data_IF_097011389491
#
_entry.id   IF_097011389491
#
_cell.length_a   1.000
_cell.length_b   1.000
_cell.length_c   1.000
_cell.angle_alpha   90.00
_cell.angle_beta   90.00
_cell.angle_gamma   90.00
#
_symmetry.space_group_name_H-M   'P 1'
#
loop_
_entity.id
_entity.type
_entity.pdbx_description
1 polymer ?
#
# COMPACT_ATOMS: atom_id res chain seq x y z
N UNK A 1 3.71 22.05 -31.49
CA UNK A 1 2.44 20.73 -30.52
C UNK A 1 2.28 21.91 -29.93
N UNK A 2 0.85 22.73 -29.70
CA UNK A 2 0.76 23.22 -28.46
C UNK A 2 0.59 22.27 -27.11
N UNK A 3 0.51 22.22 -26.07
CA UNK A 3 -0.26 21.12 -25.02
C UNK A 3 -1.31 20.88 -25.00
N UNK A 4 -2.35 19.88 -25.34
CA UNK A 4 -3.88 20.04 -25.29
C UNK A 4 -3.89 20.82 -23.23
N UNK A 5 -4.55 22.00 -23.30
CA UNK A 5 -5.01 22.82 -22.51
C UNK A 5 -5.78 21.57 -21.68
N UNK A 6 -5.55 21.23 -20.12
CA UNK A 6 -6.07 20.01 -19.34
C UNK A 6 -7.43 20.57 -19.03
N UNK A 7 -8.86 20.14 -19.87
CA UNK A 7 -10.15 20.31 -19.63
C UNK A 7 -10.48 19.88 -21.19
N UNK A 8 -9.39 19.44 -22.53
CA UNK A 8 -10.23 18.49 -23.53
C UNK A 8 -10.40 17.38 -23.04
N UNK A 9 -9.82 16.59 -22.29
CA UNK A 9 -9.57 15.32 -22.02
C UNK A 9 -9.83 15.00 -21.20
N UNK A 10 -11.44 14.11 -21.27
CA UNK A 10 -12.38 13.75 -20.17
C UNK A 10 -11.84 12.97 -18.82
N UNK A 11 -12.43 14.18 -17.60
CA UNK A 11 -11.43 12.95 -16.59
C UNK A 11 -12.34 11.56 -15.76
N UNK A 12 -11.51 10.55 -15.90
CA UNK A 12 -12.19 9.53 -15.50
C UNK A 12 -13.21 9.80 -14.43
N UNK A 13 -13.61 8.80 -14.22
CA UNK A 13 -14.92 9.18 -12.49
C UNK A 13 -14.30 8.64 -11.35
N UNK A 14 -13.31 7.33 -11.56
CA UNK A 14 -12.73 7.10 -10.33
C UNK A 14 -11.75 8.34 -10.46
N UNK A 15 -11.25 9.36 -10.40
CA UNK A 15 -10.19 10.49 -10.48
C UNK A 15 -11.16 11.74 -9.79
N UNK A 16 -12.51 11.59 -9.98
CA UNK A 16 -13.24 12.79 -9.38
C UNK A 16 -12.98 13.51 -7.90
N UNK A 17 -12.63 12.08 -7.08
CA UNK A 17 -12.26 12.23 -5.94
C UNK A 17 -11.01 12.80 -5.16
N UNK A 18 -10.00 13.10 -6.20
CA UNK A 18 -8.45 13.58 -6.12
C UNK A 18 -8.68 15.20 -6.00
N UNK A 19 -8.34 15.50 -5.02
CA UNK A 19 -7.82 16.82 -4.91
C UNK A 19 -7.04 17.44 -6.05
N UNK A 20 -7.41 18.43 -6.23
CA UNK A 20 -6.55 19.47 -7.76
C UNK A 20 -5.82 20.40 -7.20
N UNK A 21 -4.71 20.39 -8.00
CA UNK A 21 -3.77 21.31 -7.79
C UNK A 21 -3.75 22.88 -8.03
N UNK A 22 -2.96 23.85 -7.85
CA UNK A 22 -3.20 25.26 -8.01
C UNK A 22 -3.08 25.17 -9.73
N UNK A 23 -2.42 24.35 -10.39
CA UNK A 23 -2.57 24.58 -11.74
C UNK A 23 -3.62 23.76 -12.59
N UNK A 24 -4.58 23.34 -12.04
CA UNK A 24 -6.16 22.30 -12.45
C UNK A 24 -5.75 21.11 -12.44
N UNK A 25 -4.28 20.45 -12.17
CA UNK A 25 -4.53 19.22 -12.55
C UNK A 25 -4.83 17.81 -11.18
N UNK A 26 -4.97 16.88 -11.23
CA UNK A 26 -5.53 15.95 -10.01
C UNK A 26 -4.32 15.71 -9.51
N UNK A 27 -4.31 15.13 -8.14
CA UNK A 27 -2.80 15.47 -7.57
C UNK A 27 -3.23 13.32 -7.27
N UNK A 28 -2.06 13.13 -8.15
CA UNK A 28 -2.41 11.10 -8.19
C UNK A 28 -1.60 10.81 -7.63
N UNK A 29 -2.02 9.49 -7.21
CA UNK A 29 -2.01 8.76 -6.06
C UNK A 29 -0.48 8.39 -5.61
N UNK A 30 -0.06 8.45 -6.35
CA UNK A 30 1.36 8.13 -5.98
C UNK A 30 2.23 9.28 -5.88
N UNK A 31 2.19 10.23 -6.02
CA UNK A 31 2.73 11.24 -5.98
C UNK A 31 2.99 12.10 -4.47
N UNK A 32 4.44 12.23 -4.57
CA UNK A 32 5.19 13.02 -3.15
C UNK A 32 4.42 14.35 -2.93
N UNK A 33 3.72 14.86 -2.04
CA UNK A 33 3.24 16.13 -1.80
C UNK A 33 3.31 16.22 0.14
N UNK A 34 2.96 17.30 -0.04
CA UNK A 34 2.78 17.97 1.40
C UNK A 34 2.03 18.96 1.92
N UNK A 35 1.96 20.08 2.71
CA UNK A 35 0.59 20.79 2.70
C UNK A 35 1.34 22.27 1.74
N UNK A 36 2.61 21.94 1.33
CA UNK A 36 3.23 23.26 1.16
C UNK A 36 3.33 22.99 -0.65
N UNK A 37 3.88 21.71 -1.30
CA UNK A 37 3.82 21.49 -2.39
C UNK A 37 3.25 20.78 -3.06
N UNK A 38 2.77 19.86 -4.16
CA UNK A 38 2.73 18.97 -4.85
C UNK A 38 3.96 18.84 -6.31
N UNK A 39 5.09 17.22 -5.21
CA UNK A 39 5.99 17.42 -6.77
C UNK A 39 5.82 16.23 -7.36
N UNK A 40 5.18 16.26 -8.65
CA UNK A 40 4.58 15.53 -9.57
C UNK A 40 5.96 14.74 -10.50
N UNK A 41 7.09 15.46 -10.52
CA UNK A 41 8.45 14.63 -10.32
C UNK A 41 8.69 13.77 -8.99
N UNK A 42 8.50 14.11 -8.15
CA UNK A 42 8.85 13.05 -6.99
C UNK A 42 7.73 11.74 -6.46
N UNK A 43 8.05 10.69 -6.46
CA UNK A 43 7.40 9.26 -5.39
C UNK A 43 7.22 9.05 -4.99
N UNK A 44 6.28 8.98 -3.61
CA UNK A 44 6.37 8.78 -2.11
C UNK A 44 6.18 7.00 -2.33
N UNK A 45 7.38 6.65 -1.60
CA UNK A 45 7.31 5.32 -1.43
C UNK A 45 6.78 4.47 -0.33
N UNK A 46 6.29 5.64 0.92
CA UNK A 46 5.69 5.54 1.70
C UNK A 46 3.90 5.32 1.02
N UNK A 47 3.34 6.32 -0.12
CA UNK A 47 2.56 5.97 -0.42
C UNK A 47 2.03 4.37 -1.62
N UNK A 48 3.45 4.25 -2.16
CA UNK A 48 3.61 2.96 -2.71
C UNK A 48 3.43 1.51 -1.89
N UNK A 49 3.95 1.49 -0.49
CA UNK A 49 3.36 0.56 0.70
C UNK A 49 2.11 0.73 0.92
N UNK A 50 1.34 2.01 0.70
CA UNK A 50 -0.28 1.74 1.03
C UNK A 50 -0.65 1.14 -0.10
N UNK A 51 -0.41 1.36 -1.37
CA UNK A 51 -1.21 0.90 -2.90
C UNK A 51 -0.52 -0.69 -2.87
N UNK A 52 0.63 -1.07 -2.31
CA UNK A 52 0.62 -2.20 -2.38
C UNK A 52 0.03 -3.17 -1.05
N UNK A 53 -0.21 -2.77 0.10
CA UNK A 53 -0.79 -3.52 0.89
C UNK A 53 -2.62 -3.57 0.78
N UNK A 54 -3.38 -2.45 0.09
CA UNK A 54 -4.34 -2.39 -0.49
C UNK A 54 -4.86 -2.75 -1.40
N UNK A 55 -3.94 -2.92 -2.39
CA UNK A 55 -3.67 -3.27 -3.82
C UNK A 55 -4.87 -2.43 -4.70
N UNK A 56 -4.17 -1.48 -4.28
CA UNK A 56 -4.79 0.53 -5.33
C UNK A 56 -4.00 0.60 -6.33
N UNK A 57 -4.79 1.45 -6.75
CA UNK A 57 -4.02 1.68 -8.29
C UNK A 57 -3.30 3.50 -8.05
N UNK A 58 -2.39 3.19 -8.80
CA UNK A 58 -1.33 4.27 -8.51
C UNK A 58 -1.54 5.66 -8.86
N UNK A 59 -2.88 5.85 -9.88
CA UNK A 59 -2.93 6.85 -10.35
C UNK A 59 -4.58 7.55 -9.30
N UNK A 60 -5.08 6.73 -9.30
CA UNK A 60 -6.78 7.68 -8.73
C UNK A 60 -6.29 7.11 -7.24
N UNK A 61 -5.83 5.77 -6.52
CA UNK A 61 -5.55 5.34 -4.72
C UNK A 61 -7.00 4.66 -4.73
N UNK A 62 -7.97 4.18 -6.07
CA UNK A 62 -8.82 3.57 -5.78
C UNK A 62 -8.55 1.48 -5.89
N UNK A 63 -9.86 0.70 -5.31
CA UNK A 63 -8.76 -0.63 -5.50
C UNK A 63 -9.10 -1.15 -6.81
N UNK A 64 -8.12 -2.31 -7.21
CA UNK A 64 -7.95 -3.02 -8.31
C UNK A 64 -9.95 -3.76 -8.32
N UNK A 65 -10.09 -3.86 -7.92
CA UNK A 65 -11.16 -5.27 -7.80
C UNK A 65 -10.45 -6.51 -8.87
N UNK A 66 -11.17 -6.87 -9.64
CA UNK A 66 -10.95 -7.56 -10.66
C UNK A 66 -10.19 -7.46 -11.77
N UNK A 67 -10.11 -6.20 -12.06
CA UNK A 67 -9.70 -5.49 -12.91
C UNK A 67 -7.85 -5.66 -13.12
N UNK A 68 -7.54 -5.74 -14.39
CA UNK A 68 -6.23 -5.67 -14.52
C UNK A 68 -5.27 -4.67 -13.79
N UNK A 69 -4.08 -4.82 -13.47
CA UNK A 69 -2.93 -4.01 -13.08
C UNK A 69 -1.96 -3.56 -14.08
N UNK A 70 -2.35 -2.65 -14.79
CA UNK A 70 -1.92 -2.50 -16.10
C UNK A 70 -0.47 -1.76 -15.34
N UNK A 71 1.02 -1.66 -16.09
CA UNK A 71 2.20 -1.32 -15.94
C UNK A 71 2.75 -1.04 -17.31
N UNK A 72 3.47 0.18 -17.41
CA UNK A 72 4.29 0.74 -19.01
C UNK A 72 5.63 -0.03 -18.66
N UNK A 73 6.07 -0.71 -19.54
CA UNK A 73 7.01 -1.37 -20.04
C UNK A 73 8.18 -0.52 -21.20
N UNK A 74 9.53 -0.61 -20.60
CA UNK A 74 10.30 0.01 -21.65
C UNK A 74 11.11 -0.72 -22.26
N UNK A 75 10.24 -2.09 -22.94
CA UNK A 75 11.58 -3.34 -23.49
C UNK A 75 10.29 -3.70 -24.76
N UNK A 76 11.28 -3.95 -25.72
CA UNK A 76 11.43 -4.39 -26.84
C UNK A 76 11.07 -6.02 -26.58
N UNK A 77 9.92 -6.84 -27.12
CA UNK A 77 9.95 -8.21 -27.93
C UNK A 77 9.11 -8.81 -26.51
N UNK A 78 9.63 -10.52 -26.71
CA UNK A 78 8.46 -10.93 -25.91
C UNK A 78 8.92 -10.60 -24.32
N UNK A 79 7.86 -10.49 -23.38
CA UNK A 79 8.04 -10.31 -21.75
C UNK A 79 8.20 -11.60 -21.09
N UNK A 80 9.25 -11.58 -20.47
CA UNK A 80 9.09 -12.92 -18.94
C UNK A 80 8.12 -13.07 -18.81
N UNK A 81 8.03 -13.99 -17.92
CA UNK A 81 6.95 -14.17 -17.08
C UNK A 81 6.35 -13.49 -16.28
N UNK A 82 7.55 -13.37 -15.26
CA UNK A 82 7.05 -11.76 -14.78
C UNK A 82 7.64 -10.92 -14.75
N UNK A 83 7.20 -9.32 -14.51
CA UNK A 83 7.86 -8.22 -14.80
C UNK A 83 7.94 -7.59 -13.47
N UNK A 84 9.22 -6.91 -13.19
CA UNK A 84 9.29 -5.74 -11.76
C UNK A 84 9.42 -4.47 -12.15
N UNK A 85 8.18 -3.82 -11.81
CA UNK A 85 8.35 -2.69 -12.33
C UNK A 85 8.65 -1.63 -10.92
N UNK A 86 9.32 -0.66 -11.10
CA UNK A 86 9.91 0.32 -9.94
C UNK A 86 8.37 1.12 -9.78
N UNK A 87 7.30 1.30 -10.46
CA UNK A 87 6.33 1.62 -9.91
C UNK A 87 4.65 0.59 -9.84
N UNK A 88 3.80 1.64 -9.38
CA UNK A 88 2.68 1.06 -9.10
C UNK A 88 1.81 0.90 -9.77
N UNK A 89 1.23 -0.47 -9.85
CA UNK A 89 0.25 -0.57 -11.11
C UNK A 89 -0.66 0.60 -11.20
N UNK A 90 -1.45 0.94 -12.33
CA UNK A 90 -2.86 1.67 -12.50
C UNK A 90 -3.94 0.93 -13.00
N UNK A 91 -5.42 0.96 -12.92
CA UNK A 91 -6.62 0.95 -13.79
C UNK A 91 -6.19 1.79 -15.37
N UNK A 92 -6.65 0.57 -16.01
CA UNK A 92 -6.52 0.94 -17.65
C UNK A 92 -6.76 2.79 -17.68
N UNK A 93 -7.81 2.48 -17.22
CA UNK A 93 -8.36 4.00 -18.10
C UNK A 93 -7.65 5.06 -17.39
N UNK A 94 -6.80 4.68 -15.72
CA UNK A 94 -5.93 5.61 -15.66
C UNK A 94 -4.97 5.69 -16.42
N UNK A 95 -4.25 4.59 -17.08
CA UNK A 95 -2.79 4.72 -17.59
C UNK A 95 -3.33 5.39 -18.75
N UNK A 96 -4.67 5.60 -19.47
CA UNK A 96 -4.70 6.09 -21.02
C UNK A 96 -5.26 7.69 -20.42
N UNK A 97 -5.86 7.83 -19.45
CA UNK A 97 -5.62 8.96 -18.86
C UNK A 97 -4.46 10.02 -19.22
N UNK A 98 -3.58 9.07 -18.30
CA UNK A 98 -1.74 9.78 -17.60
C UNK A 98 -1.36 9.71 -18.92
N UNK A 99 -1.25 8.93 -20.09
CA UNK A 99 -1.09 8.57 -21.70
C UNK A 99 -1.25 10.19 -22.50
N UNK A 100 -2.42 10.67 -22.19
CA UNK A 100 -2.87 11.88 -22.95
C UNK A 100 -2.41 13.34 -22.22
N UNK A 101 -2.10 13.17 -21.05
CA UNK A 101 -2.36 14.47 -19.85
C UNK A 101 -0.83 14.88 -19.53
N UNK A 102 0.14 13.62 -19.23
CA UNK A 102 1.59 13.66 -18.76
C UNK A 102 2.03 14.38 -19.50
N UNK A 103 3.10 15.20 -19.47
CA UNK A 103 3.88 15.99 -20.65
C UNK A 103 4.98 14.92 -20.86
N UNK A 104 5.52 14.25 -20.19
CA UNK A 104 6.10 12.80 -20.44
C UNK A 104 6.03 12.18 -21.53
N UNK A 105 4.87 11.45 -21.21
CA UNK A 105 4.21 10.42 -22.17
C UNK A 105 3.74 10.94 -23.29
N UNK A 106 3.20 12.14 -23.21
CA UNK A 106 2.33 12.95 -24.54
C UNK A 106 3.06 12.81 -25.43
N UNK A 107 4.34 12.98 -25.36
CA UNK A 107 5.04 13.92 -27.01
C UNK A 107 6.07 12.52 -27.05
N UNK A 108 6.63 12.04 -28.38
CA UNK A 108 7.96 11.13 -28.16
C UNK A 108 9.04 11.94 -27.96
N UNK A 109 9.59 13.58 -28.06
CA UNK A 109 10.33 14.02 -28.24
C UNK A 109 10.20 14.75 -26.47
N UNK A 110 9.53 14.45 -25.75
CA UNK A 110 9.62 14.87 -24.31
C UNK A 110 10.57 14.04 -23.65
N UNK A 111 11.08 14.96 -22.79
CA UNK A 111 12.55 14.83 -21.79
C UNK A 111 12.37 14.86 -20.66
N UNK A 112 12.99 13.88 -19.99
CA UNK A 112 12.78 13.60 -18.24
C UNK A 112 13.96 14.73 -17.71
N UNK A 113 13.45 15.73 -16.71
CA UNK A 113 13.94 16.98 -16.45
C UNK A 113 14.55 16.40 -14.42
N UNK A 114 14.46 15.19 -14.04
CA UNK A 114 15.12 14.64 -12.96
C UNK A 114 16.59 14.95 -13.23
N UNK A 115 17.35 15.15 -12.31
CA UNK A 115 18.98 15.23 -12.31
C UNK A 115 19.78 14.29 -12.78
N UNK A 116 19.29 12.62 -12.66
CA UNK A 116 19.58 11.52 -12.58
C UNK A 116 19.39 11.41 -14.13
N UNK A 117 18.65 11.54 -15.15
CA UNK A 117 17.96 11.76 -16.01
C UNK A 117 17.72 12.55 -17.46
N UNK A 118 18.20 13.87 -16.82
CA UNK A 118 17.74 14.74 -17.50
C UNK A 118 18.55 14.91 -19.01
N UNK A 119 17.41 15.35 -19.97
CA UNK A 119 17.29 15.69 -21.17
C UNK A 119 16.98 13.74 -21.89
N UNK A 120 17.14 12.78 -20.98
CA UNK A 120 16.48 11.59 -21.74
C UNK A 120 15.48 11.58 -22.28
N UNK A 121 15.62 10.95 -23.61
CA UNK A 121 14.39 11.55 -24.41
C UNK A 121 13.33 10.33 -24.08
N UNK A 122 11.79 10.39 -23.84
CA UNK A 122 10.87 9.07 -24.54
C UNK A 122 11.56 8.64 -25.28
N UNK A 123 10.89 6.96 -25.12
CA UNK A 123 10.63 6.03 -26.18
C UNK A 123 10.01 6.38 -26.74
N UNK A 124 10.05 6.10 -28.59
CA UNK A 124 9.41 7.11 -29.71
C UNK A 124 8.28 5.88 -29.60
N UNK A 125 8.07 4.47 -28.47
CA UNK A 125 6.93 3.13 -28.48
C UNK A 125 6.62 3.42 -27.43
N UNK A 126 5.67 3.96 -26.52
CA UNK A 126 5.14 3.83 -25.15
C UNK A 126 4.50 2.76 -25.08
N UNK A 127 4.74 1.18 -24.36
CA UNK A 127 3.71 0.03 -24.49
C UNK A 127 3.75 0.14 -22.72
N UNK A 128 1.77 -0.67 -22.73
CA UNK A 128 1.49 -1.04 -21.52
C UNK A 128 0.76 -2.76 -21.45
N UNK A 129 1.45 -2.95 -20.37
CA UNK A 129 0.49 -4.16 -20.29
C UNK A 129 -0.20 -4.31 -19.19
N UNK A 130 -1.20 -5.13 -19.23
CA UNK A 130 -2.48 -5.60 -18.31
C UNK A 130 -1.87 -7.18 -17.31
N UNK A 131 -1.89 -6.93 -16.22
CA UNK A 131 -1.31 -8.16 -15.46
C UNK A 131 -2.86 -8.84 -14.47
N UNK A 132 -2.99 -9.65 -14.02
CA UNK A 132 -3.67 -10.33 -12.98
C UNK A 132 -3.72 -9.78 -12.35
N UNK A 133 -2.57 -10.12 -11.58
CA UNK A 133 -2.09 -10.04 -10.35
C UNK A 133 -0.66 -8.95 -9.64
N UNK A 134 -0.71 -8.55 -8.95
CA UNK A 134 0.86 -8.38 -8.10
C UNK A 134 1.30 -9.39 -7.37
N UNK A 135 1.90 -10.40 -7.54
CA UNK A 135 2.52 -11.65 -6.71
C UNK A 135 3.52 -11.13 -5.60
N UNK A 136 4.07 -10.29 -6.05
CA UNK A 136 5.02 -9.53 -4.56
C UNK A 136 5.62 -8.36 -4.94
N UNK A 137 5.70 -7.76 -3.39
CA UNK A 137 6.29 -6.42 -3.25
C UNK A 137 7.47 -6.23 -2.42
N UNK A 138 8.52 -5.94 -2.91
CA UNK A 138 9.95 -5.96 -2.15
C UNK A 138 10.82 -4.50 -2.19
N UNK A 139 11.21 -4.31 -1.40
CA UNK A 139 12.42 -3.31 -1.09
C UNK A 139 13.83 -3.60 -2.18
N UNK A 140 13.95 -2.68 -3.29
CA UNK A 140 15.36 -3.00 -4.23
C UNK A 140 15.82 -1.72 -3.95
N UNK A 141 17.71 -1.83 -4.17
CA UNK A 141 18.01 -0.62 -4.05
C UNK A 141 17.72 0.06 -5.11
N UNK A 142 17.71 1.13 -5.44
CA UNK A 142 17.88 2.00 -7.12
C UNK A 142 17.97 1.94 -7.89
N UNK A 143 18.48 1.48 -8.85
CA UNK A 143 19.02 1.86 -10.07
C UNK A 143 19.55 3.15 -10.23
N UNK A 144 18.89 4.20 -9.78
CA UNK A 144 19.13 6.03 -10.20
C UNK A 144 20.17 6.10 -9.07
N UNK A 145 20.04 5.59 -7.54
CA UNK A 145 20.44 6.22 -6.76
C UNK A 145 20.75 5.04 -5.86
N UNK A 146 22.30 5.33 -6.05
CA UNK A 146 22.95 4.37 -4.83
C UNK A 146 23.02 4.53 -3.67
N UNK A 147 22.64 3.33 -2.46
CA UNK A 147 22.27 3.24 -1.32
C UNK A 147 20.79 3.55 -1.17
N UNK A 148 19.87 4.32 -1.92
CA UNK A 148 18.73 4.29 -1.55
C UNK A 148 18.08 2.68 -2.27
N UNK A 149 16.64 2.61 -1.29
CA UNK A 149 15.87 1.69 -1.66
C UNK A 149 14.75 2.06 -1.70
N UNK A 150 13.91 1.54 -2.84
CA UNK A 150 12.72 1.84 -3.39
C UNK A 150 11.82 0.41 -3.42
N UNK A 151 10.44 0.35 -3.71
CA UNK A 151 9.89 -0.53 -3.30
C UNK A 151 9.73 -1.00 -5.18
N UNK A 152 9.22 -1.77 -5.12
CA UNK A 152 9.41 -2.82 -6.99
C UNK A 152 8.18 -3.44 -6.60
N UNK A 153 7.72 -3.78 -7.40
CA UNK A 153 6.51 -4.62 -7.92
C UNK A 153 6.36 -5.66 -8.61
N UNK A 154 6.49 -7.29 -8.23
CA UNK A 154 6.12 -8.47 -9.45
C UNK A 154 5.05 -8.39 -9.86
N UNK A 155 4.68 -8.19 -11.31
CA UNK A 155 3.28 -8.46 -11.70
C UNK A 155 3.35 -10.07 -12.35
N UNK A 156 2.15 -10.70 -12.55
CA UNK A 156 1.90 -12.02 -13.17
C UNK A 156 0.72 -12.33 -13.80
N UNK A 157 0.24 -13.11 -14.94
CA UNK A 157 -0.59 -13.35 -15.38
C UNK A 157 -0.53 -12.04 -16.67
N UNK A 158 -0.04 -11.76 -17.68
CA UNK A 158 -0.05 -10.92 -18.97
C UNK A 158 -1.61 -11.50 -19.26
N UNK A 159 -2.46 -10.53 -19.74
CA UNK A 159 -3.76 -10.94 -20.12
C UNK A 159 -4.19 -10.50 -21.55
N UNK A 160 -3.08 -8.83 -21.31
CA UNK A 160 -3.67 -7.77 -22.74
C UNK A 160 -2.50 -6.96 -22.62
N UNK A 161 -1.87 -6.10 -23.41
CA UNK A 161 -1.32 -5.44 -23.99
C UNK A 161 -1.77 -4.56 -25.19
N UNK A 162 -1.28 -2.94 -24.88
CA UNK A 162 -1.23 -1.80 -25.93
C UNK A 162 0.11 -1.30 -25.76
N UNK A 163 0.26 -0.46 -27.25
CA UNK A 163 1.24 -0.03 -27.43
C UNK A 163 0.99 1.51 -27.91
N UNK A 164 1.42 2.60 -28.07
CA UNK A 164 1.38 3.93 -29.00
C UNK A 164 2.84 4.38 -28.75
N UNK A 165 2.58 5.31 -30.31
CA UNK A 165 3.66 6.21 -30.64
C UNK A 165 3.18 8.08 -29.82
N UNK A 166 1.60 8.20 -30.45
CA UNK A 166 1.14 9.23 -29.97
C UNK A 166 0.04 8.83 -29.70
N UNK A 167 -0.12 10.34 -28.80
CA UNK A 167 -1.76 10.19 -28.43
C UNK A 167 -2.90 9.86 -28.43
N UNK A 168 -3.05 10.24 -30.20
CA UNK A 168 -3.83 9.99 -31.03
C UNK A 168 -4.28 8.91 -31.43
N UNK A 169 -3.75 7.53 -31.13
CA UNK A 169 -3.84 6.40 -31.70
C UNK A 169 -4.19 5.47 -30.24
N UNK A 170 -4.16 5.87 -28.79
CA UNK A 170 -5.30 5.78 -27.73
C UNK A 170 -6.53 6.28 -27.57
N UNK A 171 -7.13 7.33 -28.22
CA UNK A 171 -8.19 8.32 -28.00
C UNK A 171 -9.34 7.35 -28.12
N UNK A 172 -9.58 6.32 -28.94
CA UNK A 172 -10.27 5.43 -29.21
C UNK A 172 -10.23 4.29 -27.90
N UNK A 173 -9.45 3.57 -27.46
CA UNK A 173 -9.48 2.79 -26.58
C UNK A 173 -9.53 3.95 -25.36
N UNK A 174 -9.07 5.10 -25.03
CA UNK A 174 -9.65 5.59 -23.79
C UNK A 174 -11.04 5.83 -23.80
N UNK A 175 -11.97 6.31 -25.06
CA UNK A 175 -13.20 6.68 -24.78
C UNK A 175 -13.65 5.07 -24.16
N UNK A 176 -13.78 4.03 -25.14
CA UNK A 176 -14.06 2.55 -24.48
C UNK A 176 -13.80 2.57 -23.03
N UNK A 177 -12.46 3.32 -22.93
CA UNK A 177 -12.40 2.27 -21.51
C UNK A 177 -13.41 3.13 -20.32
N UNK A 178 -13.70 4.69 -20.61
CA UNK A 178 -14.64 5.61 -19.73
C UNK A 178 -15.73 4.95 -19.78
N UNK A 179 -16.30 4.84 -21.05
CA UNK A 179 -18.12 3.99 -21.19
C UNK A 179 -17.91 3.13 -20.42
N UNK A 180 -17.05 1.89 -20.37
CA UNK A 180 -16.78 0.68 -19.35
C UNK A 180 -16.31 0.62 -18.27
N UNK A 181 -16.28 2.21 -17.33
CA UNK A 181 -16.16 2.50 -15.73
C UNK A 181 -17.10 1.46 -15.26
N UNK A 182 -16.57 1.75 -14.20
CA UNK A 182 -18.16 1.02 -12.90
C UNK A 182 -17.54 1.51 -11.77
N UNK A 183 -18.59 2.35 -11.02
CA UNK A 183 -18.27 2.53 -9.85
C UNK A 183 -17.56 1.34 -8.82
N UNK A 184 -16.61 1.33 -8.19
CA UNK A 184 -16.53 -0.16 -7.34
C UNK A 184 -16.56 0.01 -6.32
N UNK A 185 -17.54 -1.25 -5.80
CA UNK A 185 -17.57 -1.22 -4.48
C UNK A 185 -16.35 -0.88 -3.36
N UNK A 186 -16.48 -0.20 -2.58
CA UNK A 186 -16.22 0.44 -1.34
C UNK A 186 -16.45 0.55 -0.31
N UNK A 187 -16.19 -0.66 0.55
CA UNK A 187 -16.73 -0.91 1.89
C UNK A 187 -16.30 0.70 3.15
N UNK A 188 -17.38 1.14 4.21
CA UNK A 188 -16.97 2.27 4.90
C UNK A 188 -15.36 2.26 5.62
N UNK A 189 -15.04 1.48 5.59
CA UNK A 189 -13.45 1.85 6.39
C UNK A 189 -12.33 1.31 5.09
N UNK A 190 -12.69 1.02 3.92
CA UNK A 190 -12.08 1.55 2.59
C UNK A 190 -11.74 2.64 2.37
N UNK A 191 -13.31 3.23 2.42
CA UNK A 191 -13.65 4.84 2.00
C UNK A 191 -12.77 5.40 2.69
N UNK A 192 -12.97 5.48 3.95
CA UNK A 192 -11.91 6.38 4.59
C UNK A 192 -10.63 6.03 4.90
N UNK A 193 -9.84 4.85 4.70
CA UNK A 193 -8.71 5.31 4.09
C UNK A 193 -8.33 5.44 3.02
N UNK A 194 -8.87 5.33 2.00
CA UNK A 194 -9.06 6.02 0.48
C UNK A 194 -8.96 7.71 0.45
N UNK A 195 -10.10 8.01 1.68
CA UNK A 195 -10.13 9.68 1.51
C UNK A 195 -8.66 10.21 2.04
N UNK A 196 -8.24 9.46 3.45
CA UNK A 196 -7.03 10.10 4.22
C UNK A 196 -6.07 9.93 3.09
N UNK A 197 -5.76 8.72 2.51
CA UNK A 197 -4.70 8.58 1.43
C UNK A 197 -4.23 9.43 0.33
N UNK A 198 -5.66 10.25 -0.23
CA UNK A 198 -5.64 10.97 -1.04
C UNK A 198 -5.87 12.45 -0.49
N UNK A 199 -5.71 12.93 0.68
CA UNK A 199 -5.37 14.28 1.59
C UNK A 199 -3.89 14.85 0.99
N UNK A 200 -4.20 16.39 0.81
CA UNK A 200 -2.87 16.50 0.33
C UNK A 200 -2.20 17.36 2.07
N UNK A 201 -2.57 16.80 3.11
CA UNK A 201 -1.82 16.84 4.32
C UNK A 201 -1.49 16.03 4.86
N UNK A 202 -0.30 15.74 5.86
CA UNK A 202 0.57 14.60 5.92
C UNK A 202 -0.44 13.87 7.64
N UNK A 203 -1.48 14.81 7.47
CA UNK A 203 -2.43 14.50 8.40
C UNK A 203 -3.39 12.59 8.38
N UNK A 204 -2.95 11.38 9.22
CA UNK A 204 -3.81 10.45 8.81
C UNK A 204 -2.71 9.45 7.93
N UNK A 205 -1.36 9.49 8.59
CA UNK A 205 -0.70 8.50 7.30
C UNK A 205 -0.88 7.06 7.41
N UNK A 206 -1.82 6.58 6.00
CA UNK A 206 -2.06 5.52 5.27
C UNK A 206 -0.86 4.65 5.47
N UNK A 207 0.32 5.10 5.20
CA UNK A 207 1.39 3.78 5.72
C UNK A 207 1.61 2.96 6.91
N UNK A 208 1.13 4.18 7.85
CA UNK A 208 1.29 3.31 9.42
C UNK A 208 0.25 2.62 9.59
N UNK A 209 -0.79 2.79 9.15
CA UNK A 209 -2.26 1.72 8.78
C UNK A 209 -2.14 0.26 8.12
N UNK A 210 -1.25 0.81 6.66
CA UNK A 210 -0.56 -0.68 5.59
C UNK A 210 0.52 -0.94 6.78
N UNK A 211 1.60 -0.55 7.54
CA UNK A 211 2.13 -1.48 8.33
C UNK A 211 1.68 -2.36 9.01
N UNK A 212 0.50 -1.55 10.01
CA UNK A 212 -0.33 -2.22 11.09
C UNK A 212 -1.14 -3.09 10.58
N UNK A 213 -1.30 -3.29 9.74
CA UNK A 213 -2.23 -4.06 8.54
C UNK A 213 -1.44 -5.53 8.24
N UNK A 214 0.02 -5.35 8.19
CA UNK A 214 1.18 -6.35 8.30
C UNK A 214 1.99 -5.74 7.26
N UNK A 215 2.21 -5.07 6.67
CA UNK A 215 3.26 -4.52 5.74
C UNK A 215 4.58 -4.39 6.63
N UNK A 216 4.84 -4.25 7.85
CA UNK A 216 6.04 -3.90 8.69
C UNK A 216 6.59 -5.45 8.82
N UNK A 217 6.11 -6.37 8.15
CA UNK A 217 6.74 -8.30 7.64
C UNK A 217 7.24 -7.97 6.53
N UNK A 218 7.09 -6.99 5.50
CA UNK A 218 7.54 -6.98 4.18
C UNK A 218 9.46 -7.07 4.78
N UNK A 219 9.90 -7.63 3.79
CA UNK A 219 11.31 -7.97 3.79
C UNK A 219 12.08 -6.48 3.70
N UNK A 220 13.24 -6.25 4.43
CA UNK A 220 14.18 -4.78 3.86
C UNK A 220 12.82 -3.66 4.41
N UNK A 221 11.58 -3.70 4.82
CA UNK A 221 10.96 -2.44 4.51
C UNK A 221 11.58 -1.22 4.85
N UNK A 222 11.94 -1.51 6.25
CA UNK A 222 12.60 -0.28 7.08
C UNK A 222 13.51 0.23 6.14
N UNK A 223 14.62 -0.31 5.30
CA UNK A 223 15.42 0.32 4.38
C UNK A 223 14.57 1.23 3.48
N UNK A 224 13.57 1.20 2.84
CA UNK A 224 12.78 1.84 2.37
C UNK A 224 12.85 3.08 2.38
N UNK A 225 13.20 4.24 1.62
CA UNK A 225 13.37 5.86 2.01
C UNK A 225 11.86 5.97 2.08
N UNK A 226 12.03 7.36 3.31
CA UNK A 226 11.00 7.63 4.19
C UNK A 226 10.38 6.72 5.01
N UNK A 227 11.07 5.63 5.19
CA UNK A 227 10.92 4.68 6.51
C UNK A 227 11.27 4.97 7.72
N UNK A 228 12.58 5.23 7.62
CA UNK A 228 13.32 5.85 8.44
C UNK A 228 12.58 6.70 9.80
N UNK A 229 11.45 7.59 9.92
CA UNK A 229 10.37 7.46 11.38
C UNK A 229 10.24 6.70 11.77
N UNK A 230 10.02 5.22 10.93
CA UNK A 230 9.07 4.31 10.97
C UNK A 230 10.09 3.18 12.42
N UNK A 231 11.13 2.90 12.00
CA UNK A 231 11.95 2.50 12.79
C UNK A 231 12.04 2.23 14.29
N UNK A 232 11.95 1.07 15.01
CA UNK A 232 11.78 1.28 16.02
C UNK A 232 10.31 1.67 17.25
N UNK A 233 9.62 1.65 16.47
CA UNK A 233 8.29 1.95 16.78
C UNK A 233 7.68 0.68 17.30
N UNK A 234 6.55 0.76 17.82
CA UNK A 234 5.43 -0.45 18.40
C UNK A 234 4.75 -1.23 16.81
N UNK A 235 5.30 -0.68 15.64
CA UNK A 235 4.56 -1.29 14.54
C UNK A 235 4.46 -2.60 14.59
N UNK A 236 6.16 -3.46 14.51
CA UNK A 236 6.12 -4.87 15.13
C UNK A 236 4.77 -5.29 16.09
N UNK A 237 4.34 -4.84 17.12
CA UNK A 237 3.65 -4.84 18.01
C UNK A 237 2.24 -4.74 17.61
N UNK A 238 1.51 -3.69 17.08
CA UNK A 238 0.36 -3.26 16.72
C UNK A 238 0.11 -4.10 15.75
N UNK A 239 1.09 -4.79 14.29
CA UNK A 239 0.85 -5.69 14.01
C UNK A 239 0.73 -7.19 14.04
N UNK A 240 1.09 -7.23 15.19
CA UNK A 240 1.34 -8.60 15.79
C UNK A 240 0.13 -8.86 16.49
N UNK A 241 -0.61 -7.53 17.17
CA UNK A 241 -2.13 -7.64 17.30
C UNK A 241 -3.46 -7.58 16.11
N UNK A 242 -3.16 -6.99 15.39
CA UNK A 242 -3.85 -7.47 13.58
C UNK A 242 -3.63 -8.61 13.00
N UNK A 243 -2.96 -9.38 13.17
CA UNK A 243 -2.36 -11.09 13.17
C UNK A 243 -2.78 -11.95 13.60
N UNK A 244 -3.03 -11.51 14.98
CA UNK A 244 -3.31 -12.45 16.27
C UNK A 244 -4.34 -12.59 17.03
N UNK A 245 -4.25 -11.27 17.49
CA UNK A 245 -6.22 -10.62 17.95
C UNK A 245 -7.25 -10.74 17.77
N UNK A 246 -7.81 -11.02 18.86
CA UNK A 246 -9.09 -11.41 18.74
C UNK A 246 -10.07 -10.27 18.01
N UNK A 247 -10.96 -10.38 17.36
CA UNK A 247 -12.21 -9.19 16.44
C UNK A 247 -11.69 -8.21 17.46
N UNK A 248 -12.81 -8.35 18.80
CA UNK A 248 -12.62 -7.39 20.02
C UNK A 248 -11.47 -6.65 20.73
N UNK A 249 -10.46 -7.18 20.19
CA UNK A 249 -9.06 -6.78 20.77
C UNK A 249 -8.65 -5.97 19.74
N UNK A 250 -9.20 -6.16 18.17
CA UNK A 250 -8.76 -5.57 17.22
C UNK A 250 -9.20 -4.22 16.88
N UNK A 251 -10.54 -4.12 17.80
CA UNK A 251 -11.94 -3.23 17.47
C UNK A 251 -11.33 -2.38 18.37
N UNK A 252 -11.07 -2.74 19.75
CA UNK A 252 -10.92 -2.04 21.10
C UNK A 252 -10.02 -1.19 20.91
N UNK A 253 -8.45 -1.48 19.99
CA UNK A 253 -7.78 -0.93 19.55
C UNK A 253 -7.76 0.13 18.77
N UNK A 254 -8.54 -0.06 17.49
CA UNK A 254 -8.46 1.16 16.76
C UNK A 254 -9.76 2.12 17.06
N UNK A 255 -10.78 1.89 17.82
CA UNK A 255 -11.65 2.68 18.55
C UNK A 255 -10.60 3.48 19.73
N UNK A 256 -9.98 3.30 20.50
CA UNK A 256 -8.47 3.58 21.39
C UNK A 256 -7.84 4.09 20.76
N UNK A 257 -7.70 4.41 19.59
CA UNK A 257 -6.01 4.83 19.01
C UNK A 257 -6.05 6.21 18.88
N UNK A 258 -7.39 7.10 18.89
CA UNK A 258 -7.16 8.39 18.84
C UNK A 258 -6.50 9.01 17.43
N UNK A 259 -6.17 8.04 16.38
CA UNK A 259 -5.75 8.19 15.12
C UNK A 259 -6.73 7.81 13.51
N UNK A 260 -7.24 8.64 12.84
CA UNK A 260 -8.05 8.14 11.83
C UNK A 260 -7.71 7.15 10.97
N UNK A 261 -6.70 6.52 10.54
CA UNK A 261 -6.20 5.72 9.64
C UNK A 261 -6.22 4.53 10.32
N UNK A 262 -6.02 4.46 11.82
CA UNK A 262 -6.01 3.25 13.09
C UNK A 262 -7.21 2.89 12.92
N UNK A 263 -7.97 4.07 13.37
CA UNK A 263 -9.46 3.41 13.57
C UNK A 263 -10.15 2.75 12.24
N UNK A 264 -9.42 3.23 11.22
CA UNK A 264 -10.41 2.81 10.19
C UNK A 264 -9.52 1.36 9.77
N UNK A 265 -8.34 1.56 10.02
CA UNK A 265 -7.76 -0.12 9.81
C UNK A 265 -8.07 -1.65 10.37
N UNK A 266 -8.83 -1.37 11.95
CA UNK A 266 -8.92 -2.33 12.33
C UNK A 266 -10.15 -3.18 11.82
N UNK A 267 -11.40 -2.21 11.18
CA UNK A 267 -12.49 -2.82 10.66
C UNK A 267 -12.30 -3.24 9.36
N UNK A 268 -11.25 -3.01 8.93
CA UNK A 268 -10.86 -3.11 7.24
C UNK A 268 -9.73 -4.37 7.54
N UNK A 269 -9.06 -4.96 8.42
CA UNK A 269 -8.79 -5.92 8.20
C UNK A 269 -9.41 -6.96 8.43
N UNK A 270 -10.55 -6.85 9.31
CA UNK A 270 -11.74 -7.49 9.91
C UNK A 270 -12.41 -8.13 8.53
N UNK A 271 -12.93 -7.10 7.75
CA UNK A 271 -13.78 -7.11 6.74
C UNK A 271 -13.18 -7.81 5.61
N UNK A 272 -11.55 -7.92 4.94
CA UNK A 272 -10.80 -8.25 4.27
C UNK A 272 -10.36 -9.76 5.24
N UNK A 273 -10.65 -10.30 5.99
CA UNK A 273 -10.21 -11.67 6.83
C UNK A 273 -10.00 -12.60 5.58
N UNK A 274 -9.31 -13.40 5.08
CA UNK A 274 -9.25 -14.08 4.27
C UNK A 274 -8.96 -13.86 2.55
N UNK A 275 -9.08 -12.64 2.53
CA UNK A 275 -9.44 -11.54 1.36
C UNK A 275 -8.32 -11.27 0.88
N UNK A 276 -7.54 -10.86 1.68
CA UNK A 276 -6.05 -9.87 1.28
C UNK A 276 -5.42 -9.73 -0.07
N UNK A 277 -5.18 -8.67 -0.24
CA UNK A 277 -4.08 -8.88 -1.46
C UNK A 277 -3.06 -9.84 -1.38
N UNK A 278 -2.60 -10.55 -3.06
CA UNK A 278 -1.35 -11.35 -2.46
C UNK A 278 -0.34 -10.74 -1.85
N UNK A 279 0.56 -9.69 -2.13
CA UNK A 279 1.54 -9.14 -1.62
C UNK A 279 0.94 -9.21 0.15
N UNK A 280 -0.23 -8.23 0.48
CA UNK A 280 -0.13 -8.26 2.11
C UNK A 280 -0.24 -9.78 2.84
N UNK A 281 -0.90 -10.62 2.21
CA UNK A 281 -1.16 -12.02 2.44
C UNK A 281 0.21 -12.55 2.70
N UNK A 282 1.05 -12.51 1.68
CA UNK A 282 2.68 -12.86 1.95
C UNK A 282 3.21 -12.41 3.23
N UNK A 283 3.24 -11.01 3.12
CA UNK A 283 3.91 -10.06 4.53
C UNK A 283 2.93 -10.94 5.32
N UNK A 284 1.59 -11.09 5.86
CA UNK A 284 0.53 -11.44 6.60
C UNK A 284 1.50 -12.88 7.49
N UNK A 285 1.82 -13.69 6.27
CA UNK A 285 2.09 -15.18 6.85
C UNK A 285 3.50 -14.88 7.24
N UNK A 286 4.27 -14.40 7.12
CA UNK A 286 5.87 -14.03 7.20
C UNK A 286 5.30 -13.66 9.20
N UNK A 287 4.66 -12.53 9.07
CA UNK A 287 4.25 -11.73 10.54
C UNK A 287 3.52 -12.78 11.31
N UNK A 288 3.29 -13.83 11.10
CA UNK A 288 2.76 -14.87 11.62
C UNK A 288 3.75 -15.80 12.62
N UNK A 289 4.70 -16.20 11.48
CA UNK A 289 5.85 -17.36 12.35
C UNK A 289 6.84 -16.12 13.25
N UNK A 290 6.92 -14.72 13.25
CA UNK A 290 7.37 -13.91 14.09
C UNK A 290 6.92 -13.73 15.05
N UNK A 291 5.71 -13.22 14.69
CA UNK A 291 4.98 -12.92 16.22
C UNK A 291 4.26 -13.97 17.24
N UNK A 292 5.01 -14.32 18.26
CA UNK A 292 4.47 -15.04 19.23
C UNK A 292 3.00 -14.37 20.02
N UNK A 293 2.24 -15.20 19.62
CA UNK A 293 1.13 -14.37 20.90
C UNK A 293 1.29 -15.11 22.63
N UNK A 294 1.21 -13.84 22.96
CA UNK A 294 1.33 -13.96 24.19
C UNK A 294 0.49 -14.84 24.68
N UNK A 295 1.48 -16.07 25.53
CA UNK A 295 0.68 -16.89 26.17
C UNK A 295 -0.34 -16.07 27.05
N UNK A 296 -1.65 -17.64 27.54
CA UNK A 296 -2.22 -17.11 28.48
C UNK A 296 -1.63 -16.48 30.03
N UNK A 297 -2.01 -15.23 30.28
CA UNK A 297 -0.85 -14.30 31.92
C UNK A 297 -0.83 -15.72 32.56
N UNK A 298 0.34 -15.67 32.42
CA UNK A 298 0.48 -17.24 33.68
C UNK A 298 -0.27 -16.71 34.96
N UNK A 299 -0.78 -17.68 35.34
CA UNK A 299 -1.88 -17.31 36.46
C UNK A 299 -1.02 -17.04 37.59
N UNK A 300 -1.11 -15.38 37.86
CA UNK A 300 -0.42 -14.82 38.74
C UNK A 300 -0.33 -15.44 40.07
N UNK A 301 0.68 -16.35 40.59
CA UNK A 301 0.52 -16.72 41.76
C UNK A 301 1.01 -16.13 42.91
N UNK A 302 0.13 -16.25 43.78
CA UNK A 302 0.71 -15.72 45.16
C UNK A 302 2.04 -15.26 44.51
N UNK A 303 1.84 -13.88 44.60
CA UNK A 303 3.06 -12.69 44.54
C UNK A 303 4.10 -12.98 45.29
N UNK A 304 5.27 -12.72 45.47
CA UNK A 304 6.45 -13.01 45.98
C UNK A 304 6.01 -12.50 48.01
N UNK A 305 5.27 -11.15 47.80
CA UNK A 305 4.39 -10.73 49.02
C UNK A 305 3.98 -11.93 50.03
N UNK A 306 3.67 -13.24 49.30
CA UNK A 306 3.38 -14.29 50.75
C UNK A 306 4.66 -14.95 50.63
N UNK A 307 4.60 -15.21 52.34
CA UNK A 307 5.48 -15.45 53.26
C UNK A 307 5.41 -16.71 52.51
N UNK A 308 7.05 -17.88 52.69
CA UNK A 308 7.16 -18.84 52.23
C UNK A 308 6.28 -20.06 52.47
N UNK A 309 5.71 -19.72 53.70
CA UNK A 309 5.18 -20.48 54.69
C UNK A 309 3.72 -20.40 54.98
N UNK A 310 3.22 -19.36 54.58
CA UNK A 310 2.00 -18.55 54.43
C UNK A 310 0.82 -19.93 53.89
N UNK A 311 -0.45 -20.44 54.05
CA UNK A 311 -1.40 -20.89 53.01
C UNK A 311 -1.53 -20.16 51.89
N UNK A 312 -1.86 -20.98 50.87
CA UNK A 312 -1.69 -20.49 49.56
C UNK A 312 -3.27 -19.72 49.36
N UNK A 313 -3.44 -18.17 49.28
CA UNK A 313 -4.36 -17.46 49.08
C UNK A 313 -5.70 -17.74 48.13
N UNK A 314 -5.06 -19.03 46.88
CA UNK A 314 -6.05 -19.82 45.56
C UNK A 314 -6.67 -20.81 46.77
N UNK A 315 -6.64 -21.13 47.76
CA UNK A 315 -7.38 -22.20 48.57
C UNK A 315 -6.94 -22.86 48.35
N UNK A 316 -6.42 -24.09 48.03
CA UNK A 316 -5.52 -25.05 47.85
C UNK A 316 -5.37 -25.84 48.68
N UNK A 317 -5.04 -25.07 50.27
CA UNK A 317 -4.64 -25.76 51.22
C UNK A 317 -3.24 -26.36 51.81
N UNK A 318 -2.66 -25.35 50.39
CA UNK A 318 -1.09 -25.87 50.18
C UNK A 318 -0.54 -24.63 50.36
N UNK A 319 0.75 -24.92 51.37
CA UNK A 319 1.75 -24.00 51.19
C UNK A 319 1.78 -23.46 49.84
N UNK A 320 2.03 -21.67 49.88
CA UNK A 320 2.46 -20.70 48.92
C UNK A 320 3.50 -21.51 47.97
N UNK A 321 4.67 -21.94 48.38
CA UNK A 321 5.67 -22.28 47.69
C UNK A 321 5.66 -23.64 47.34
N UNK A 322 4.64 -24.60 47.34
CA UNK A 322 4.37 -25.74 46.88
C UNK A 322 2.98 -25.73 46.18
N UNK A 323 2.23 -24.74 46.09
CA UNK A 323 1.27 -24.36 45.03
C UNK A 323 1.83 -24.13 43.43
N UNK A 324 1.47 -25.19 42.69
CA UNK A 324 2.22 -25.15 41.55
C UNK A 324 1.20 -23.63 40.74
N UNK A 325 1.52 -22.75 40.03
CA UNK A 325 0.84 -22.08 39.21
C UNK A 325 -0.11 -22.40 38.46
N UNK A 326 0.07 -23.56 38.00
CA UNK A 326 -1.05 -23.78 36.85
C UNK A 326 -2.02 -25.03 37.21
N UNK A 327 -2.15 -25.11 38.74
CA UNK A 327 -3.21 -25.97 39.46
C UNK A 327 -3.29 -27.57 39.03
N UNK A 328 -2.13 -27.86 38.45
CA UNK A 328 -2.05 -29.45 37.92
C UNK A 328 -1.47 -30.40 39.16
N UNK A 329 -2.98 -31.35 39.39
CA UNK A 329 -1.87 -32.37 40.47
C UNK A 329 -0.66 -33.02 39.77
N UNK A 330 0.28 -33.14 40.29
CA UNK A 330 1.48 -33.65 40.06
C UNK A 330 1.27 -35.22 40.34
#
# INVERSE_FOLDING_TARGET
MSHTPQGTVALPRRMRHLEVDRRGYPVIATVERSLEEVNFGGISERRKLALAAFDWCAVCGMPFADELRWQMVFRDGPLPTAIVSGEAPVHEVCALYAAQVCPYLFSPRSRLGDEMRKGVVRDPVVRFVGFESTSAVAAHESQLQIGIYTLHFEHRGQTDEFSYRTPDEIRGRFAEALEREKDLPVSDPEGELIRLFNRLDEEGEVAGAALAAGAAFAKDIFEVQGFAPYRGKSYPAVAGLMLKGTAQEIREFSDGSGDEAYRAIGPWVLERAGQFPTALQRWRARGQSMVRRPGPSAPQGPGRSVAKNAPCPCGSGRKARRCHPSGIAG
#
